data_IF_936477528435
#
_entry.id   IF_936477528435
#
_cell.length_a   1.000
_cell.length_b   1.000
_cell.length_c   1.000
_cell.angle_alpha   90.00
_cell.angle_beta   90.00
_cell.angle_gamma   90.00
#
_symmetry.space_group_name_H-M   'P 1'
#
loop_
_entity.id
_entity.type
_entity.pdbx_description
1 polymer ?
#
# COMPACT_ATOMS: atom_id res chain seq x y z
N UNK A 1 10.04 4.93 -2.12
CA UNK A 1 9.79 3.55 -2.68
C UNK A 1 9.33 4.13 -4.49
N UNK A 2 9.67 3.58 -5.51
CA UNK A 2 9.56 4.00 -6.59
C UNK A 2 9.43 3.35 -8.12
N UNK A 3 8.48 3.71 -8.65
CA UNK A 3 8.26 2.66 -9.89
C UNK A 3 9.40 2.19 -11.41
N UNK A 4 9.31 1.27 -11.40
CA UNK A 4 10.63 0.53 -12.25
C UNK A 4 9.70 1.18 -13.74
N UNK A 5 10.85 1.93 -14.48
CA UNK A 5 10.61 2.19 -15.85
C UNK A 5 9.57 0.88 -16.77
N UNK A 6 9.02 1.78 -17.54
CA UNK A 6 8.25 0.38 -18.56
C UNK A 6 7.26 -0.26 -17.76
N UNK A 7 7.03 -0.27 -16.87
CA UNK A 7 6.12 -1.24 -15.91
C UNK A 7 4.64 -0.42 -16.17
N UNK A 8 3.62 -1.92 -16.00
CA UNK A 8 2.15 -1.48 -16.40
C UNK A 8 2.16 0.11 -15.12
N UNK A 9 2.08 0.00 -14.43
CA UNK A 9 1.75 0.39 -13.21
C UNK A 9 1.64 2.33 -14.07
N UNK A 10 2.67 2.54 -14.55
CA UNK A 10 3.10 3.88 -15.22
C UNK A 10 1.98 4.39 -16.17
N UNK A 11 1.11 3.46 -16.79
CA UNK A 11 0.04 3.76 -17.53
C UNK A 11 -1.65 3.93 -16.91
N UNK A 12 -1.26 3.81 -15.82
CA UNK A 12 -2.63 4.13 -14.98
C UNK A 12 -2.22 5.35 -13.98
N UNK A 13 -3.61 6.14 -14.59
CA UNK A 13 -4.34 7.63 -13.56
C UNK A 13 -4.48 7.48 -12.11
N UNK A 14 -4.06 7.80 -11.37
CA UNK A 14 -4.57 8.19 -10.25
C UNK A 14 -4.98 9.65 -10.13
N UNK A 15 -6.49 9.47 -9.78
CA UNK A 15 -7.46 10.58 -9.33
C UNK A 15 -6.59 11.64 -7.79
N UNK A 16 -6.10 12.61 -8.02
CA UNK A 16 -5.69 13.55 -7.01
C UNK A 16 -6.01 13.81 -5.75
N UNK A 17 -7.74 13.78 -6.37
CA UNK A 17 -8.24 14.65 -5.20
C UNK A 17 -8.67 13.26 -4.20
N UNK A 18 -9.09 12.26 -4.61
CA UNK A 18 -9.87 11.03 -4.20
C UNK A 18 -8.35 9.79 -3.68
N UNK A 19 -7.63 10.40 -4.31
CA UNK A 19 -6.56 8.98 -4.60
C UNK A 19 -7.32 7.65 -5.05
N UNK A 20 -7.70 7.45 -6.34
CA UNK A 20 -8.29 6.98 -6.64
C UNK A 20 -8.13 6.25 -8.32
N UNK A 21 -8.26 5.27 -8.48
CA UNK A 21 -7.85 4.80 -10.00
C UNK A 21 -9.68 5.17 -10.93
N UNK A 22 -10.07 5.63 -11.71
CA UNK A 22 -11.19 5.40 -12.91
C UNK A 22 -11.63 4.31 -12.89
N UNK A 23 -12.80 3.88 -12.85
CA UNK A 23 -13.56 2.74 -13.31
C UNK A 23 -12.72 2.09 -14.55
N UNK A 24 -12.55 2.86 -15.53
CA UNK A 24 -11.65 2.26 -16.76
C UNK A 24 -10.21 1.41 -15.82
N UNK A 25 -9.55 2.42 -15.45
CA UNK A 25 -8.28 1.80 -14.96
C UNK A 25 -8.36 0.70 -13.68
N UNK A 26 -9.18 0.84 -12.94
CA UNK A 26 -9.65 0.08 -11.98
C UNK A 26 -10.16 -1.50 -12.90
N UNK A 27 -10.57 -1.19 -13.83
CA UNK A 27 -11.20 -3.03 -14.64
C UNK A 27 -9.28 -3.34 -15.48
N UNK A 28 -8.83 -2.49 -15.91
CA UNK A 28 -7.35 -2.81 -16.36
C UNK A 28 -6.52 -3.52 -15.44
N UNK A 29 -6.45 -3.06 -13.79
CA UNK A 29 -5.80 -3.60 -12.75
C UNK A 29 -6.59 -4.44 -12.78
N UNK A 30 -7.53 -4.76 -12.54
CA UNK A 30 -8.39 -6.33 -12.12
C UNK A 30 -8.02 -7.57 -13.33
N UNK A 31 -8.24 -6.73 -14.72
CA UNK A 31 -7.68 -7.74 -15.94
C UNK A 31 -6.00 -8.35 -15.53
N UNK A 32 -4.94 -6.94 -15.11
CA UNK A 32 -4.14 -7.43 -14.50
C UNK A 32 -3.68 -8.40 -13.61
N UNK A 33 -4.66 -8.03 -12.46
CA UNK A 33 -4.47 -8.82 -11.13
C UNK A 33 -4.71 -10.53 -11.69
N UNK A 34 -5.56 -10.36 -12.25
CA UNK A 34 -6.41 -12.04 -12.80
C UNK A 34 -5.19 -12.73 -13.33
N UNK A 35 -4.27 -11.71 -14.44
CA UNK A 35 -3.66 -12.66 -15.16
C UNK A 35 -2.16 -12.99 -14.45
N UNK A 36 -1.87 -12.35 -13.18
CA UNK A 36 -0.96 -12.64 -11.90
C UNK A 36 -1.39 -13.79 -11.44
N UNK A 37 -2.63 -14.24 -10.72
CA UNK A 37 -3.47 -14.89 -10.33
C UNK A 37 -3.42 -16.37 -11.05
N UNK A 38 -2.17 -16.95 -11.38
CA UNK A 38 -1.67 -18.17 -11.92
C UNK A 38 -2.69 -19.18 -11.81
N UNK A 39 -3.02 -19.02 -10.07
CA UNK A 39 -4.08 -20.28 -9.51
C UNK A 39 -5.69 -20.06 -9.77
N UNK A 40 -6.04 -18.90 -10.02
CA UNK A 40 -7.55 -18.63 -9.79
C UNK A 40 -8.03 -18.70 -9.23
N UNK A 41 -7.44 -18.42 -7.56
CA UNK A 41 -8.42 -18.07 -6.44
C UNK A 41 -8.72 -16.98 -6.26
N UNK A 42 -8.84 -15.67 -6.88
CA UNK A 42 -8.87 -14.58 -6.75
C UNK A 42 -8.14 -13.93 -5.93
N UNK A 43 -7.00 -14.21 -5.44
CA UNK A 43 -5.75 -13.99 -4.64
C UNK A 43 -4.44 -14.50 -4.55
N UNK A 44 -3.41 -13.71 -5.02
CA UNK A 44 -2.59 -13.96 -5.04
C UNK A 44 -1.73 -14.00 -3.94
N UNK A 45 -0.75 -15.50 -3.64
CA UNK A 45 0.16 -16.14 -2.87
C UNK A 45 1.33 -15.11 -2.68
N UNK A 46 1.87 -15.25 -1.15
CA UNK A 46 3.28 -14.72 -1.43
C UNK A 46 4.65 -14.58 -2.41
N UNK A 47 4.41 -15.51 -3.05
CA UNK A 47 5.48 -15.32 -4.23
C UNK A 47 4.88 -14.97 -5.96
N UNK A 48 3.40 -15.44 -5.51
CA UNK A 48 2.92 -13.88 -7.07
C UNK A 48 2.77 -12.30 -6.79
N UNK A 49 2.52 -12.02 -5.42
CA UNK A 49 2.75 -10.82 -4.85
C UNK A 49 4.29 -10.27 -4.64
N UNK A 50 5.04 -11.17 -4.08
CA UNK A 50 6.65 -11.23 -4.48
C UNK A 50 6.70 -10.61 -5.54
N UNK A 51 6.81 -11.54 -6.51
CA UNK A 51 7.31 -11.54 -8.03
C UNK A 51 6.52 -10.01 -8.72
N UNK A 52 5.38 -9.61 -8.38
CA UNK A 52 4.78 -8.51 -9.01
C UNK A 52 5.41 -7.49 -8.52
N UNK A 53 5.60 -7.27 -7.20
CA UNK A 53 6.25 -6.07 -6.56
C UNK A 53 7.82 -5.98 -6.38
N UNK A 54 8.21 -6.61 -6.51
CA UNK A 54 9.78 -6.59 -7.04
C UNK A 54 9.94 -6.56 -9.01
N UNK A 55 8.65 -7.09 -9.46
CA UNK A 55 9.00 -6.40 -10.76
C UNK A 55 8.35 -5.14 -11.07
N UNK A 56 7.77 -4.07 -10.17
CA UNK A 56 6.93 -3.43 -10.60
C UNK A 56 7.66 -1.64 -9.80
N UNK A 57 8.95 -2.29 -8.75
CA UNK A 57 9.03 -1.32 -7.87
C UNK A 57 11.03 -1.90 -7.90
N UNK A 58 11.21 -0.49 -6.89
CA UNK A 58 12.78 -1.22 -6.25
C UNK A 58 12.93 -1.22 -4.56
N UNK A 59 11.54 -2.19 -4.47
CA UNK A 59 11.62 -2.18 -3.15
C UNK A 59 12.54 -3.19 -2.81
N UNK A 60 13.14 -3.75 -1.64
CA UNK A 60 13.98 -4.81 -1.25
C UNK A 60 13.14 -6.13 -0.34
N UNK A 61 13.33 -7.13 -0.82
CA UNK A 61 12.59 -8.29 -0.56
C UNK A 61 12.38 -8.17 0.93
N UNK A 62 13.03 -7.63 1.96
CA UNK A 62 12.68 -7.46 3.45
C UNK A 62 11.25 -6.55 3.78
N UNK A 63 11.30 -5.54 2.72
CA UNK A 63 10.21 -4.54 2.73
C UNK A 63 8.89 -5.16 1.71
N UNK A 64 8.82 -6.05 0.87
CA UNK A 64 7.94 -6.89 0.26
C UNK A 64 7.47 -8.09 1.13
N UNK A 65 8.33 -8.40 1.88
CA UNK A 65 7.75 -9.47 3.15
C UNK A 65 7.11 -9.39 3.89
N UNK A 66 7.45 -7.76 4.59
CA UNK A 66 6.79 -7.29 5.66
C UNK A 66 5.37 -6.47 5.19
N UNK A 67 5.23 -5.74 3.55
CA UNK A 67 3.89 -5.50 3.23
C UNK A 67 2.96 -6.73 2.90
N UNK A 68 3.61 -7.48 2.37
CA UNK A 68 2.28 -9.20 2.59
C UNK A 68 1.81 -9.20 3.93
N UNK A 69 2.21 -9.37 5.08
CA UNK A 69 2.28 -9.51 6.26
C UNK A 69 1.29 -8.87 6.76
N UNK A 70 1.79 -7.04 6.52
CA UNK A 70 0.60 -5.96 6.74
C UNK A 70 -0.23 -5.98 6.34
N UNK A 71 -0.58 -6.47 4.89
CA UNK A 71 -1.84 -6.83 4.97
C UNK A 71 -1.96 -8.25 4.50
N UNK A 72 -1.62 -9.86 4.72
CA UNK A 72 -2.66 -10.55 5.42
C UNK A 72 -2.82 -10.78 6.84
N UNK A 73 -3.73 -9.77 7.41
CA UNK A 73 -4.02 -9.93 8.64
C UNK A 73 -4.38 -11.31 9.28
N UNK A 74 -5.49 -11.68 8.60
CA UNK A 74 -5.93 -13.12 8.23
C UNK A 74 -5.69 -14.14 8.48
N UNK A 75 -4.34 -13.95 7.86
CA UNK A 75 -3.50 -15.01 8.31
C UNK A 75 -3.64 -16.36 6.70
N UNK A 76 -4.40 -15.91 5.89
CA UNK A 76 -4.81 -16.42 4.91
C UNK A 76 -3.90 -17.28 4.17
N UNK A 77 -2.58 -16.39 4.08
CA UNK A 77 -1.75 -17.15 3.41
C UNK A 77 -1.78 -16.17 1.52
N UNK A 78 -2.55 -15.52 1.62
CA UNK A 78 -3.23 -14.59 0.47
C UNK A 78 -3.62 -13.30 0.23
N UNK A 79 -3.51 -12.39 -0.93
CA UNK A 79 -3.71 -11.10 -0.76
C UNK A 79 -5.04 -11.17 -1.55
N UNK A 80 -6.25 -10.26 -1.89
CA UNK A 80 -7.02 -10.35 -2.59
C UNK A 80 -7.30 -9.16 -3.10
N UNK A 81 -7.81 -8.80 -3.67
CA UNK A 81 -8.37 -7.65 -5.26
C UNK A 81 -8.37 -6.40 -3.98
N UNK A 82 -9.12 -6.70 -3.09
CA UNK A 82 -8.87 -4.90 -2.37
C UNK A 82 -7.90 -4.38 -1.75
N UNK A 83 -6.96 -5.55 -1.49
CA UNK A 83 -5.50 -5.41 -0.68
C UNK A 83 -4.38 -5.26 -1.82
N UNK A 84 -4.53 -5.98 -2.87
CA UNK A 84 -4.04 -5.49 -3.61
C UNK A 84 -4.34 -4.34 -4.46
N UNK A 85 -5.08 -3.41 -4.76
CA UNK A 85 -5.80 -2.61 -5.00
C UNK A 85 -5.25 -1.08 -4.39
N UNK A 86 -5.42 -1.62 -2.83
CA UNK A 86 -4.54 -0.43 -1.71
C UNK A 86 -3.21 0.13 -2.58
N UNK A 87 -2.46 -1.48 -2.24
CA UNK A 87 -0.91 -1.10 -3.12
C UNK A 87 -0.97 -0.43 -3.79
N UNK A 88 -1.75 -0.59 -5.07
CA UNK A 88 -1.38 -0.42 -6.26
C UNK A 88 -1.69 1.53 -6.12
N UNK A 89 -2.58 1.39 -5.16
CA UNK A 89 -3.29 3.34 -5.39
C UNK A 89 -2.22 3.71 -4.33
N UNK A 90 -1.85 3.43 -3.52
CA UNK A 90 -0.33 3.46 -2.78
C UNK A 90 0.81 3.76 -3.26
N UNK A 91 0.76 2.79 -4.31
CA UNK A 91 2.36 3.17 -5.41
C UNK A 91 1.94 4.58 -5.84
N UNK A 92 0.90 4.21 -6.61
CA UNK A 92 0.73 5.67 -7.74
C UNK A 92 0.91 7.03 -6.39
N UNK A 93 -0.07 6.93 -5.79
CA UNK A 93 0.26 8.32 -4.49
C UNK A 93 1.59 8.65 -4.25
N UNK A 94 2.28 7.59 -4.23
CA UNK A 94 4.28 7.79 -3.97
C UNK A 94 4.39 8.26 -5.09
N UNK A 95 4.49 7.88 -6.08
CA UNK A 95 5.00 8.34 -7.84
C UNK A 95 4.60 9.73 -8.01
N UNK A 96 3.32 9.81 -7.35
CA UNK A 96 2.66 11.10 -7.62
C UNK A 96 2.75 12.44 -6.78
N UNK A 97 3.54 12.21 -5.77
CA UNK A 97 4.11 12.76 -4.30
C UNK A 97 2.72 13.24 -3.87
N UNK A 98 1.54 12.31 -3.51
CA UNK A 98 0.71 12.41 -2.81
C UNK A 98 -0.01 11.64 -1.60
N UNK A 99 1.41 11.40 -1.02
CA UNK A 99 1.34 10.13 -0.07
C UNK A 99 0.42 11.16 1.36
N UNK A 100 0.68 12.06 1.42
CA UNK A 100 -0.39 13.30 2.82
C UNK A 100 -1.92 12.84 2.43
N UNK A 101 -1.93 12.96 1.02
CA UNK A 101 -3.98 13.07 0.45
C UNK A 101 -4.34 11.59 0.98
N UNK A 102 -3.32 11.01 0.09
CA UNK A 102 -3.41 9.36 0.17
C UNK A 102 -3.98 8.73 2.01
N UNK A 103 -2.86 9.19 2.60
CA UNK A 103 -3.20 8.64 4.02
C UNK A 103 -4.60 9.97 4.31
N UNK A 104 -4.84 10.67 4.15
CA UNK A 104 -6.11 11.50 4.49
C UNK A 104 -7.12 11.16 4.12
N UNK A 105 -6.95 10.67 2.53
CA UNK A 105 -8.53 9.99 1.93
C UNK A 105 -8.73 8.85 2.60
N UNK A 106 -7.76 7.49 2.49
CA UNK A 106 -7.42 5.86 3.06
C UNK A 106 -7.29 5.97 4.64
N UNK A 107 -7.47 6.73 5.05
CA UNK A 107 -6.94 6.87 6.92
C UNK A 107 -7.61 5.59 7.83
N UNK A 108 -8.91 4.86 7.26
CA UNK A 108 -8.70 3.79 7.62
C UNK A 108 -7.93 2.51 7.59
N UNK A 109 -7.77 2.41 6.13
CA UNK A 109 -7.02 1.34 5.45
C UNK A 109 -5.46 1.25 5.85
N UNK A 110 -4.98 3.01 5.87
CA UNK A 110 -3.83 3.31 6.49
C UNK A 110 -3.76 3.20 7.51
N UNK A 111 -4.77 3.44 8.81
CA UNK A 111 -4.47 3.09 10.25
C UNK A 111 -4.23 1.84 10.44
N UNK A 112 -4.80 0.96 10.04
CA UNK A 112 -5.22 -0.41 9.71
C UNK A 112 -3.76 -1.46 9.71
N UNK A 113 -3.02 -0.38 8.22
CA UNK A 113 -1.56 -1.12 7.90
C UNK A 113 -0.70 -0.69 8.74
N UNK A 114 -0.92 0.33 9.38
CA UNK A 114 0.25 0.83 10.90
C UNK A 114 0.32 0.52 12.09
N UNK A 115 -1.27 -0.34 12.44
CA UNK A 115 -1.19 -0.75 13.86
C UNK A 115 -1.49 -2.08 13.85
N UNK A 116 -0.32 -2.84 14.08
CA UNK A 116 0.32 -3.98 13.72
C UNK A 116 0.06 -5.01 14.96
N UNK A 117 -0.33 -4.30 15.84
CA UNK A 117 -0.47 -5.53 16.94
C UNK A 117 -2.08 -5.75 17.17
N UNK A 118 -2.87 -4.47 16.45
CA UNK A 118 -4.02 -4.50 16.24
C UNK A 118 -4.68 -3.63 18.00
N UNK A 119 -4.27 -3.14 18.80
CA UNK A 119 -4.04 -2.37 19.80
C UNK A 119 -5.06 -1.33 19.96
N UNK A 120 -5.43 -0.37 18.52
CA UNK A 120 -5.93 0.42 18.59
C UNK A 120 -5.48 1.81 18.59
N UNK A 121 -4.13 1.95 18.64
CA UNK A 121 -3.22 2.70 18.83
C UNK A 121 -1.85 2.52 17.56
N UNK A 122 -1.25 3.57 17.51
CA UNK A 122 -0.02 3.58 16.29
C UNK A 122 0.90 3.95 17.11
N UNK A 123 1.70 2.95 17.59
CA UNK A 123 3.09 3.22 18.29
C UNK A 123 4.08 4.21 17.48
N UNK A 124 5.11 3.88 18.39
CA UNK A 124 6.22 4.56 17.32
C UNK A 124 6.88 3.49 16.95
N UNK A 125 7.27 2.65 17.46
CA UNK A 125 7.52 1.33 17.13
C UNK A 125 7.16 0.45 15.44
N UNK A 126 6.09 0.34 15.75
CA UNK A 126 5.03 -0.09 14.35
C UNK A 126 5.24 0.83 13.13
N UNK A 127 5.01 2.30 13.54
CA UNK A 127 5.50 3.63 12.91
C UNK A 127 6.83 3.71 12.31
N UNK A 128 7.89 3.41 13.04
CA UNK A 128 9.13 3.13 12.51
C UNK A 128 9.14 1.89 11.34
N UNK A 129 8.45 0.52 11.60
CA UNK A 129 8.56 -0.48 10.68
C UNK A 129 7.50 -0.18 9.51
N UNK A 130 6.48 0.36 9.69
CA UNK A 130 5.67 0.28 8.36
C UNK A 130 5.93 1.84 7.69
N UNK A 131 6.85 2.82 8.15
CA UNK A 131 7.21 3.85 7.83
C UNK A 131 7.81 3.81 6.22
N UNK A 132 8.06 3.18 6.20
CA UNK A 132 8.52 3.41 4.61
C UNK A 132 7.78 3.27 3.27
N UNK A 133 6.55 2.92 3.74
CA UNK A 133 5.29 2.59 2.79
C UNK A 133 5.21 4.52 2.67
N UNK A 134 5.01 5.66 3.39
CA UNK A 134 4.99 6.57 2.73
C UNK A 134 5.75 7.42 2.73
N UNK A 135 7.20 7.23 2.73
CA UNK A 135 8.09 8.09 2.57
C UNK A 135 8.26 9.68 3.14
N UNK A 136 7.73 9.55 4.34
CA UNK A 136 7.61 10.93 5.48
C UNK A 136 8.38 10.41 6.09
N UNK A 137 9.33 12.10 5.96
CA UNK A 137 10.45 12.16 6.45
C UNK A 137 10.29 11.86 8.15
N UNK A 138 11.45 11.33 9.07
CA UNK A 138 11.08 11.31 10.72
C UNK A 138 10.50 12.48 11.13
N UNK A 139 10.56 13.75 10.80
CA UNK A 139 10.05 14.99 11.20
C UNK A 139 9.30 15.56 11.01
N UNK A 140 8.22 15.05 9.51
CA UNK A 140 6.96 15.29 9.40
C UNK A 140 6.24 14.55 9.58
N UNK A 141 6.44 13.08 10.06
CA UNK A 141 6.02 12.10 10.62
C UNK A 141 5.25 12.04 12.46
N UNK A 142 6.43 12.86 12.72
CA UNK A 142 6.20 13.94 14.21
C UNK A 142 4.80 14.56 14.19
N UNK A 143 4.97 15.30 13.22
CA UNK A 143 3.81 16.43 12.80
C UNK A 143 2.18 15.51 12.52
N UNK A 144 2.71 14.76 11.85
CA UNK A 144 1.27 14.07 10.81
C UNK A 144 0.78 13.41 12.23
N UNK A 145 1.57 12.36 13.27
CA UNK A 145 1.33 11.79 14.21
C UNK A 145 0.20 12.75 14.83
N UNK A 146 1.12 14.17 15.66
CA UNK A 146 0.42 15.39 16.07
C UNK A 146 -0.71 16.25 15.26
N UNK A 147 -0.93 16.28 14.63
CA UNK A 147 -1.87 16.48 13.57
C UNK A 147 -3.20 15.27 13.44
N UNK A 148 -3.24 14.14 13.79
CA UNK A 148 -3.71 13.11 13.83
C UNK A 148 -4.49 12.65 15.29
N UNK A 149 -3.63 12.94 16.02
CA UNK A 149 -3.28 12.29 17.61
C UNK A 149 -4.79 13.56 17.97
N UNK A 150 -5.75 13.15 18.45
CA UNK A 150 -6.88 13.85 19.08
C UNK A 150 -6.51 13.87 20.56
N UNK A 151 -6.08 12.60 21.34
CA UNK A 151 -5.98 12.70 22.46
C UNK A 151 -5.02 13.34 23.34
N UNK A 152 -3.51 13.20 22.69
CA UNK A 152 -2.40 14.04 23.26
C UNK A 152 -1.78 13.11 23.80
N UNK A 153 -1.72 11.34 23.46
CA UNK A 153 -0.97 10.91 24.22
C UNK A 153 -0.11 10.00 23.65
#
# INVERSE_FOLDING_TARGET
>A
MKLKPGCFLQYLYLDETYCLLSVRNAKALTDYFQLLDVHKKNALNNLQFYCFLHYVTDLKKKHITLLFELLDRNAEGSIGFDEFYLVVCLLLAHENHLEKQFIYRHSGPVFRLLDIDDDHTISPTEFQVAGFLFNIKKDELEKIFKDFDVSGE
#
